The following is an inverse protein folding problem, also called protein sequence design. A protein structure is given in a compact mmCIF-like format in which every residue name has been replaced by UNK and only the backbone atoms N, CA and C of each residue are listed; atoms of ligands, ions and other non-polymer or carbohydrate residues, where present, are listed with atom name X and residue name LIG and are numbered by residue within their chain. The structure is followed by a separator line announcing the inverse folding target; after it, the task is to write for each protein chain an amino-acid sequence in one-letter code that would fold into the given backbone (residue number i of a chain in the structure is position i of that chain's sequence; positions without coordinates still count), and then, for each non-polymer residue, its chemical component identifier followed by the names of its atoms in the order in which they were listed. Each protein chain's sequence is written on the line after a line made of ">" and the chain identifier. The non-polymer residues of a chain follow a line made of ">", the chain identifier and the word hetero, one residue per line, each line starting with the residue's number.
data_IF_609218662594
#
_entry.id   IF_609218662594
#
_cell.length_a   1.000
_cell.length_b   1.000
_cell.length_c   1.000
_cell.angle_alpha   90.00
_cell.angle_beta   90.00
_cell.angle_gamma   90.00
#
_symmetry.space_group_name_H-M   'P 1'
#
loop_
_entity.id
_entity.type
_entity.pdbx_description
1 polymer ?
#
# COMPACT_ATOMS: atom_id res chain seq x y z
N UNK A 1 57.69 24.09 11.23
CA UNK A 1 57.24 23.48 10.01
C UNK A 1 56.58 22.58 10.56
N UNK A 2 56.45 21.63 11.80
CA UNK A 2 55.87 20.50 11.69
C UNK A 2 53.72 20.51 12.03
N UNK A 3 53.64 21.88 12.45
CA UNK A 3 52.31 22.40 12.72
C UNK A 3 51.91 22.35 11.16
N UNK A 4 51.98 22.83 9.98
CA UNK A 4 51.71 22.71 8.81
C UNK A 4 51.71 21.41 8.45
N UNK A 5 51.79 20.68 8.74
CA UNK A 5 51.94 19.19 8.37
C UNK A 5 50.63 18.60 8.99
N UNK A 6 50.53 18.86 10.40
CA UNK A 6 49.63 18.54 10.75
C UNK A 6 48.37 19.16 10.52
N UNK A 7 48.10 20.35 10.06
CA UNK A 7 47.01 21.01 9.77
C UNK A 7 46.69 20.14 8.16
N UNK A 8 47.63 20.08 7.13
CA UNK A 8 47.54 19.42 6.13
C UNK A 8 47.16 17.98 6.21
N UNK A 9 47.04 17.25 7.32
CA UNK A 9 46.67 15.50 7.27
C UNK A 9 44.92 15.94 8.07
N UNK A 10 45.07 17.17 9.01
CA UNK A 10 43.60 17.46 9.36
C UNK A 10 42.87 17.30 8.29
N UNK A 11 42.82 18.42 7.13
CA UNK A 11 41.82 18.68 6.01
C UNK A 11 41.74 17.92 5.22
N UNK A 12 43.38 16.36 5.06
CA UNK A 12 42.76 15.65 4.26
C UNK A 12 41.78 14.44 4.55
N UNK A 13 41.85 14.42 6.27
CA UNK A 13 41.17 13.63 6.84
C UNK A 13 39.22 13.91 6.42
N UNK A 14 39.42 15.24 7.00
CA UNK A 14 37.70 16.23 7.14
C UNK A 14 37.50 15.95 5.32
N UNK A 15 38.29 16.34 4.58
CA UNK A 15 37.50 15.85 3.03
C UNK A 15 37.38 14.31 3.13
N UNK A 16 38.02 13.25 3.52
CA UNK A 16 37.65 12.01 3.24
C UNK A 16 36.36 11.68 3.57
N UNK A 17 36.14 12.07 5.13
CA UNK A 17 35.15 11.75 5.77
C UNK A 17 33.61 12.48 4.96
N UNK A 18 34.28 14.40 4.42
CA UNK A 18 33.11 14.34 3.68
C UNK A 18 32.65 13.68 3.06
N UNK A 19 33.44 13.12 1.95
CA UNK A 19 33.22 12.25 1.12
C UNK A 19 32.31 11.13 1.00
N UNK A 20 32.58 10.33 2.60
CA UNK A 20 31.98 9.33 2.74
C UNK A 20 30.49 10.03 3.31
N UNK A 21 30.47 11.19 3.73
CA UNK A 21 29.06 11.56 4.20
C UNK A 21 28.12 11.61 2.53
N UNK A 22 28.54 11.84 2.23
CA UNK A 22 27.85 12.56 0.70
C UNK A 22 27.65 10.98 0.13
N UNK A 23 28.89 10.14 -0.08
CA UNK A 23 28.27 8.94 -0.94
C UNK A 23 27.07 8.05 -0.24
N UNK A 24 27.05 7.82 1.52
CA UNK A 24 25.77 7.78 2.11
C UNK A 24 24.42 8.45 1.91
N UNK A 25 24.63 10.13 1.42
CA UNK A 25 23.44 10.47 1.37
C UNK A 25 23.22 10.26 -0.25
N UNK A 26 23.64 9.68 -1.19
CA UNK A 26 23.60 9.53 -2.23
C UNK A 26 22.69 8.27 -2.50
N UNK A 27 22.85 7.09 -1.83
CA UNK A 27 22.41 6.00 -1.40
C UNK A 27 21.01 5.99 -1.03
N UNK A 28 20.69 7.15 -0.06
CA UNK A 28 19.91 7.38 0.78
C UNK A 28 18.65 7.99 -0.33
N UNK A 29 18.99 8.80 -0.76
CA UNK A 29 18.20 9.41 -1.82
C UNK A 29 18.36 8.92 -3.50
N UNK A 30 19.03 7.63 -3.57
CA UNK A 30 18.35 6.28 -4.40
C UNK A 30 17.43 5.57 -3.77
N UNK A 31 17.32 5.68 -2.68
CA UNK A 31 16.21 4.53 -1.59
C UNK A 31 15.48 5.28 -1.58
N UNK A 32 14.92 6.50 -1.36
CA UNK A 32 14.11 7.37 -1.34
C UNK A 32 12.91 7.38 -2.56
N UNK A 33 14.04 7.67 -3.52
CA UNK A 33 13.50 8.31 -4.95
C UNK A 33 12.68 6.86 -5.85
N UNK A 34 14.04 5.68 -5.30
CA UNK A 34 12.48 4.31 -5.48
C UNK A 34 11.03 3.93 -4.50
N UNK A 35 11.28 4.82 -3.27
CA UNK A 35 9.95 4.53 -2.20
C UNK A 35 8.88 5.66 -3.05
N UNK A 36 9.44 6.31 -3.41
CA UNK A 36 8.26 7.67 -4.31
C UNK A 36 8.08 7.56 -5.29
N UNK A 37 8.59 6.45 -6.11
CA UNK A 37 8.70 5.76 -7.61
C UNK A 37 7.31 4.97 -7.16
N UNK A 38 7.56 3.90 -6.04
CA UNK A 38 6.65 3.01 -6.14
C UNK A 38 5.02 3.45 -5.32
N UNK A 39 5.03 4.57 -4.55
CA UNK A 39 4.03 5.39 -4.02
C UNK A 39 3.16 6.11 -5.19
N UNK A 40 4.23 6.98 -5.57
CA UNK A 40 3.46 7.19 -6.80
C UNK A 40 3.04 6.16 -8.70
N UNK A 41 3.51 4.71 -8.52
CA UNK A 41 2.99 4.11 -9.33
C UNK A 41 1.64 3.42 -8.47
N UNK A 42 0.95 3.44 -7.60
CA UNK A 42 0.40 2.91 -6.30
C UNK A 42 -0.63 3.78 -6.47
N UNK A 43 -0.41 5.46 -6.36
CA UNK A 43 -1.13 6.27 -6.73
C UNK A 43 -1.98 6.48 -8.57
N UNK A 44 -0.87 5.79 -8.89
CA UNK A 44 -1.52 6.14 -10.48
C UNK A 44 -2.25 5.31 -10.76
N UNK A 45 -2.02 3.86 -10.49
CA UNK A 45 -2.78 2.66 -10.46
C UNK A 45 -4.64 3.03 -9.63
N UNK A 46 -4.52 3.58 -8.64
CA UNK A 46 -5.32 3.92 -8.29
C UNK A 46 -6.54 4.73 -8.91
N UNK A 47 -5.33 5.95 -10.09
CA UNK A 47 -6.43 6.95 -10.71
C UNK A 47 -7.22 5.92 -12.08
N UNK A 48 -6.24 5.08 -12.57
CA UNK A 48 -7.24 3.97 -13.35
C UNK A 48 -8.17 3.01 -13.39
N UNK A 49 -8.60 3.02 -11.68
CA UNK A 49 -10.22 1.97 -11.40
C UNK A 49 -10.76 3.10 -11.99
N UNK A 50 -11.39 2.07 -13.02
CA UNK A 50 -12.61 2.51 -13.77
C UNK A 50 -13.74 3.00 -12.44
N UNK A 51 -14.24 4.16 -13.06
CA UNK A 51 -15.62 4.84 -11.93
C UNK A 51 -16.28 4.08 -12.01
N UNK A 52 -17.06 3.47 -11.41
CA UNK A 52 -18.01 2.65 -11.22
C UNK A 52 -19.51 3.59 -11.55
N UNK A 53 -19.78 3.08 -12.54
CA UNK A 53 -21.40 3.73 -12.92
C UNK A 53 -22.52 3.88 -11.72
N UNK A 54 -23.42 5.20 -11.52
CA UNK A 54 -23.89 5.56 -10.64
C UNK A 54 -25.58 4.48 -11.08
N UNK A 55 -25.83 3.88 -11.79
CA UNK A 55 -26.61 2.59 -11.35
C UNK A 55 -25.98 1.47 -11.44
N UNK A 56 -24.79 1.14 -11.50
CA UNK A 56 -24.04 0.15 -11.02
C UNK A 56 -23.93 0.38 -9.43
N UNK A 57 -23.31 1.09 -9.36
CA UNK A 57 -23.63 1.02 -7.57
C UNK A 57 -24.98 1.04 -6.84
N UNK A 58 -25.90 1.60 -7.47
CA UNK A 58 -27.51 2.18 -6.81
C UNK A 58 -28.07 0.28 -6.76
N UNK A 59 -27.78 -0.43 -7.77
CA UNK A 59 -28.23 -1.98 -7.57
C UNK A 59 -26.98 -2.57 -6.96
N UNK A 60 -25.77 -2.60 -6.78
CA UNK A 60 -24.98 -3.51 -5.19
C UNK A 60 -25.21 -2.69 -4.44
N UNK A 61 -25.77 -1.47 -4.28
CA UNK A 61 -26.51 -1.41 -2.67
C UNK A 61 -27.73 -1.98 -2.56
N UNK A 62 -28.73 -1.79 -3.24
CA UNK A 62 -29.74 -2.55 -2.79
C UNK A 62 -29.71 -3.76 -3.28
N UNK A 63 -29.00 -4.62 -3.59
CA UNK A 63 -28.95 -5.92 -3.38
C UNK A 63 -28.08 -6.17 -1.83
N UNK A 64 -26.94 -5.39 -1.57
CA UNK A 64 -26.56 -5.74 -0.44
C UNK A 64 -27.33 -5.34 1.12
N UNK A 65 -28.55 -4.15 0.99
CA UNK A 65 -29.28 -3.72 1.35
C UNK A 65 -30.82 -4.98 1.84
N UNK A 66 -31.24 -5.72 0.90
CA UNK A 66 -32.15 -6.96 0.28
C UNK A 66 -31.65 -7.97 1.42
N UNK A 67 -30.27 -8.36 0.72
CA UNK A 67 -29.42 -9.85 1.60
C UNK A 67 -29.40 -9.23 3.30
N UNK A 68 -29.03 -8.07 3.76
CA UNK A 68 -29.04 -7.96 4.87
C UNK A 68 -30.28 -7.86 5.50
N UNK A 69 -31.36 -7.08 4.97
CA UNK A 69 -32.91 -6.87 5.64
C UNK A 69 -32.79 -5.53 6.21
N UNK A 70 -31.55 -4.92 5.94
CA UNK A 70 -31.20 -3.25 6.49
C UNK A 70 -31.14 -2.41 5.51
N UNK A 71 -31.06 -1.13 5.98
CA UNK A 71 -30.33 -0.09 4.59
C UNK A 71 -28.58 0.05 5.42
N UNK A 72 -27.62 -0.20 5.05
CA UNK A 72 -26.60 -0.19 5.79
C UNK A 72 -25.76 1.17 5.15
N UNK A 73 -25.09 1.79 5.77
CA UNK A 73 -24.42 3.00 5.14
C UNK A 73 -23.55 2.65 4.82
N UNK A 74 -22.84 2.64 3.46
CA UNK A 74 -21.63 2.32 2.56
C UNK A 74 -20.85 3.18 2.64
N UNK A 75 -19.85 3.23 3.21
CA UNK A 75 -18.72 4.46 3.16
C UNK A 75 -17.61 4.42 1.96
N UNK A 76 -17.66 3.15 1.30
CA UNK A 76 -16.46 2.89 0.27
C UNK A 76 -16.69 1.23 -0.50
N UNK A 77 -16.61 1.42 -1.82
CA UNK A 77 -16.84 0.43 -2.46
C UNK A 77 -15.46 -0.06 -3.37
N UNK A 78 -14.85 -1.09 -3.37
CA UNK A 78 -13.28 -1.35 -4.11
C UNK A 78 -13.57 -2.35 -4.34
N UNK A 79 -13.07 -2.62 -5.40
CA UNK A 79 -12.89 -4.19 -6.73
C UNK A 79 -11.37 -4.59 -6.18
N UNK A 80 -11.51 -5.78 -5.52
CA UNK A 80 -10.88 -6.47 -4.60
C UNK A 80 -9.80 -7.48 -5.89
N UNK A 81 -9.23 -7.34 -6.91
CA UNK A 81 -8.67 -8.28 -7.81
C UNK A 81 -7.88 -9.57 -7.10
N UNK A 82 -8.12 -10.07 -6.30
CA UNK A 82 -7.65 -10.83 -5.77
C UNK A 82 -8.53 -11.99 -5.83
N UNK A 83 -7.82 -13.17 -6.33
CA UNK A 83 -8.48 -14.87 -6.39
C UNK A 83 -8.90 -15.20 -4.89
N UNK A 84 -7.83 -14.93 -3.70
CA UNK A 84 -8.22 -15.18 -2.35
C UNK A 84 -9.49 -14.90 -2.04
N UNK A 85 -10.10 -13.30 -2.08
CA UNK A 85 -11.28 -13.11 -1.39
C UNK A 85 -12.55 -13.58 -2.18
N UNK A 86 -12.77 -14.06 -3.96
CA UNK A 86 -13.71 -15.23 -4.09
C UNK A 86 -14.25 -16.34 -3.51
N UNK A 87 -12.57 -16.68 -3.29
CA UNK A 87 -12.66 -18.41 -2.28
C UNK A 87 -13.17 -18.01 -0.62
N UNK A 88 -12.23 -17.07 -0.09
CA UNK A 88 -13.10 -16.45 0.96
C UNK A 88 -14.64 -16.76 1.02
N UNK A 89 -15.08 -15.48 0.41
CA UNK A 89 -16.74 -15.29 0.21
C UNK A 89 -17.49 -16.66 0.05
N UNK A 90 -16.77 -17.32 -1.22
CA UNK A 90 -17.82 -18.71 -1.06
C UNK A 90 -17.37 -19.71 0.38
N UNK A 91 -16.24 -19.87 0.90
CA UNK A 91 -16.07 -20.70 2.13
C UNK A 91 -16.74 -20.00 3.16
N UNK A 92 -16.94 -18.88 3.25
CA UNK A 92 -17.80 -18.23 4.59
C UNK A 92 -19.24 -18.71 4.26
N UNK A 93 -20.06 -18.14 3.01
CA UNK A 93 -21.47 -18.90 2.57
C UNK A 93 -21.65 -20.46 2.82
N UNK A 94 -20.65 -21.45 2.16
CA UNK A 94 -20.80 -22.65 2.86
C UNK A 94 -20.76 -23.46 4.67
N UNK A 95 -20.01 -22.61 5.09
CA UNK A 95 -19.75 -22.62 6.19
C UNK A 95 -20.82 -22.29 7.18
N UNK A 96 -21.65 -20.83 6.69
CA UNK A 96 -22.78 -21.08 7.80
C UNK A 96 -23.50 -21.80 7.21
N UNK A 97 -23.92 -22.74 6.38
CA UNK A 97 -24.93 -23.80 6.13
C UNK A 97 -24.57 -25.07 6.61
N UNK A 98 -23.60 -25.46 6.98
CA UNK A 98 -23.01 -26.42 7.98
C UNK A 98 -23.03 -26.25 9.49
N UNK A 99 -23.28 -24.89 9.59
CA UNK A 99 -23.49 -24.61 11.28
C UNK A 99 -24.61 -25.02 11.78
N UNK A 100 -26.28 -25.07 10.78
CA UNK A 100 -27.28 -25.73 11.52
C UNK A 100 -27.31 -27.04 11.28
N UNK A 101 -27.18 -27.81 10.95
CA UNK A 101 -26.72 -28.97 10.60
C UNK A 101 -26.85 -30.03 11.90
N UNK A 102 -25.66 -29.15 13.05
CA UNK A 102 -25.48 -30.20 13.91
C UNK A 102 -26.87 -29.40 15.43
N UNK A 103 -27.64 -30.20 14.89
CA UNK A 103 -28.68 -30.57 16.55
C UNK A 103 -28.14 -32.46 16.53
N UNK A 104 -27.69 -32.70 17.74
CA UNK A 104 -27.81 -33.82 18.11
C UNK A 104 -27.19 -33.49 19.95
#
# INVERSE_FOLDING_TARGET
>A
MPQTEQTMQQLLEAVTALRQDFARLADRVVTLESQVGAISGVVQDRRSIPQIDEQTLSVISAAIAAYLGVTPHIRQVRLIGSMSWLQNGRATIQASHNLQVQHR
#
